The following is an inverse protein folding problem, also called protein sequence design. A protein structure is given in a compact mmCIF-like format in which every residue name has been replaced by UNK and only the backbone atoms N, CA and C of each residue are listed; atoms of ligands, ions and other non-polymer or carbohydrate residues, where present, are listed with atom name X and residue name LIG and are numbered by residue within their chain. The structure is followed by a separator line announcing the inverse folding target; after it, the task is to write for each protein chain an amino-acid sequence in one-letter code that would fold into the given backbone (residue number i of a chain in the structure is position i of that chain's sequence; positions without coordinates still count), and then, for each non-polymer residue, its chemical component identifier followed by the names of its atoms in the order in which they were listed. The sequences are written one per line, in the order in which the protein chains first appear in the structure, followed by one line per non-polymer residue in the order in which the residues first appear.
data_IF_271707268977
#
_entry.id   IF_271707268977
#
_cell.length_a   1.000
_cell.length_b   1.000
_cell.length_c   1.000
_cell.angle_alpha   90.00
_cell.angle_beta   90.00
_cell.angle_gamma   90.00
#
_symmetry.space_group_name_H-M   'P 1'
#
loop_
_entity.id
_entity.type
_entity.pdbx_description
1 polymer ?
#
# COMPACT_ATOMS: atom_id res chain seq x y z
N UNK A 1 4.22 32.61 -5.02
CA UNK A 1 3.99 32.02 -6.28
C UNK A 1 3.48 30.57 -6.90
N UNK A 2 3.89 29.99 -5.96
CA UNK A 2 3.11 28.44 -5.83
C UNK A 2 1.61 28.43 -6.36
N UNK A 3 1.05 29.18 -5.51
CA UNK A 3 -0.51 29.53 -5.50
C UNK A 3 -1.37 30.08 -6.72
N UNK A 4 -0.27 31.02 -7.33
CA UNK A 4 -0.79 31.59 -8.55
C UNK A 4 -0.40 30.86 -10.02
N UNK A 5 0.37 29.76 -9.91
CA UNK A 5 0.55 29.00 -10.73
C UNK A 5 -0.21 27.64 -10.59
N UNK A 6 -0.43 27.41 -9.44
CA UNK A 6 -1.35 26.01 -9.52
C UNK A 6 -2.52 26.46 -9.87
N UNK A 7 -3.00 27.90 -9.79
CA UNK A 7 -4.37 28.65 -10.03
C UNK A 7 -4.53 29.09 -11.81
N UNK A 8 -3.35 29.18 -12.23
CA UNK A 8 -2.99 29.44 -13.52
C UNK A 8 -3.03 27.63 -14.30
N UNK A 9 -2.70 27.00 -14.25
CA UNK A 9 -2.50 25.55 -14.39
C UNK A 9 -3.98 25.13 -14.62
N UNK A 10 -4.86 25.15 -13.61
CA UNK A 10 -6.28 25.37 -13.15
C UNK A 10 -7.21 25.81 -14.41
N UNK A 11 -7.16 26.75 -14.47
CA UNK A 11 -7.09 27.34 -15.20
C UNK A 11 -7.24 27.25 -16.69
N UNK A 12 -6.37 27.29 -17.10
CA UNK A 12 -5.96 26.90 -18.52
C UNK A 12 -5.64 25.82 -19.12
N UNK A 13 -5.48 24.60 -18.33
CA UNK A 13 -5.82 23.00 -18.17
C UNK A 13 -7.04 22.73 -17.67
N UNK A 14 -8.25 23.01 -17.58
CA UNK A 14 -9.17 22.56 -16.72
C UNK A 14 -9.99 21.59 -17.23
N UNK A 15 -10.11 21.14 -18.36
CA UNK A 15 -10.48 19.85 -18.82
C UNK A 15 -9.85 18.50 -18.58
N UNK A 16 -8.05 18.94 -18.95
CA UNK A 16 -7.02 17.73 -18.42
C UNK A 16 -7.58 17.89 -16.90
N UNK A 17 -7.38 18.56 -15.98
CA UNK A 17 -7.13 18.48 -15.04
C UNK A 17 -8.09 18.30 -13.53
N UNK A 18 -9.80 18.21 -14.66
CA UNK A 18 -10.75 18.05 -13.81
C UNK A 18 -11.34 16.42 -13.50
N UNK A 19 -10.86 15.40 -13.67
CA UNK A 19 -10.77 14.24 -13.56
C UNK A 19 -9.50 13.70 -12.66
N UNK A 20 -8.29 14.17 -12.64
CA UNK A 20 -7.05 13.80 -11.99
C UNK A 20 -6.79 14.72 -10.87
N UNK A 21 -7.07 15.80 -10.84
CA UNK A 21 -6.81 16.76 -9.88
C UNK A 21 -5.70 18.05 -9.58
N UNK A 22 -5.33 18.38 -9.60
CA UNK A 22 -3.73 19.00 -8.74
C UNK A 22 -3.64 18.79 -7.39
N UNK A 23 -2.40 18.33 -7.10
CA UNK A 23 -2.04 18.36 -5.81
C UNK A 23 -1.07 19.35 -5.38
N UNK A 24 -1.21 20.23 -4.27
CA UNK A 24 0.05 21.10 -3.99
C UNK A 24 0.44 20.45 -2.30
N UNK A 25 1.88 20.23 -2.72
CA UNK A 25 2.64 19.72 -1.57
C UNK A 25 3.16 21.13 -0.90
N UNK A 26 3.03 21.23 1.03
CA UNK A 26 3.41 22.14 1.07
C UNK A 26 4.45 21.32 2.44
N UNK A 27 5.55 22.44 2.91
CA UNK A 27 6.10 21.81 4.64
C UNK A 27 5.27 22.29 5.66
N UNK A 28 4.26 22.89 5.87
CA UNK A 28 3.13 23.65 7.06
C UNK A 28 1.79 23.28 6.25
N UNK A 29 1.28 22.81 7.22
CA UNK A 29 -0.34 23.21 7.40
C UNK A 29 -0.93 24.38 7.69
N UNK A 30 -0.21 25.15 8.20
CA UNK A 30 -0.43 26.26 7.79
C UNK A 30 -1.15 27.53 7.01
N UNK A 31 0.54 26.96 6.22
CA UNK A 31 0.18 27.55 4.86
C UNK A 31 -0.67 27.03 3.88
N UNK A 32 -0.84 25.66 3.80
CA UNK A 32 -1.83 24.68 3.15
C UNK A 32 -3.62 25.64 3.69
N UNK A 33 -3.82 25.82 4.87
CA UNK A 33 -5.20 26.09 5.26
C UNK A 33 -5.19 27.76 4.57
N UNK A 34 -4.44 28.23 4.11
CA UNK A 34 -4.31 30.05 3.46
C UNK A 34 -4.92 29.35 2.00
N UNK A 35 -3.82 28.67 1.52
CA UNK A 35 -4.39 28.28 0.15
C UNK A 35 -5.68 27.84 -0.25
N UNK A 36 -5.99 26.29 0.80
CA UNK A 36 -7.32 25.91 0.94
C UNK A 36 -8.70 27.32 1.35
N UNK A 37 -8.57 27.90 1.78
CA UNK A 37 -9.35 28.96 1.75
C UNK A 37 -9.12 30.33 0.51
N UNK A 38 -8.16 30.40 0.19
CA UNK A 38 -7.95 31.23 -1.58
C UNK A 38 -8.36 30.13 -2.60
N UNK A 39 -8.05 29.20 -2.45
CA UNK A 39 -8.78 28.66 -3.73
C UNK A 39 -10.34 28.28 -4.18
N UNK A 40 -10.95 27.85 -3.79
CA UNK A 40 -12.68 27.74 -3.72
C UNK A 40 -13.44 29.69 -4.19
N UNK A 41 -12.64 30.83 -3.51
CA UNK A 41 -12.73 32.16 -4.35
C UNK A 41 -12.09 32.43 -6.00
N UNK A 42 -11.20 31.19 -6.41
CA UNK A 42 -10.86 31.38 -7.58
C UNK A 42 -11.73 30.29 -8.75
N UNK A 43 -13.01 29.50 -7.71
CA UNK A 43 -13.69 28.51 -8.32
C UNK A 43 -13.06 27.48 -8.57
N UNK A 44 -11.97 27.15 -8.23
CA UNK A 44 -11.38 25.93 -8.19
C UNK A 44 -11.73 24.63 -6.95
N UNK A 45 -12.28 23.38 -7.34
CA UNK A 45 -12.66 22.37 -6.59
C UNK A 45 -11.95 21.36 -6.36
N UNK A 46 -11.10 21.12 -7.79
CA UNK A 46 -10.07 20.08 -7.84
C UNK A 46 -8.89 20.03 -7.25
N UNK A 47 -8.22 20.91 -5.84
CA UNK A 47 -7.43 20.75 -5.24
C UNK A 47 -7.14 20.05 -4.37
N UNK A 48 -5.91 19.32 -4.12
CA UNK A 48 -5.31 18.36 -2.77
C UNK A 48 -4.57 18.97 -2.42
N UNK A 49 -4.60 19.34 -1.09
CA UNK A 49 -3.52 19.64 -0.12
C UNK A 49 -2.86 18.95 0.70
N UNK A 50 -1.54 18.65 0.72
CA UNK A 50 -1.25 17.80 1.96
C UNK A 50 0.03 18.26 2.13
N UNK A 51 0.89 18.22 3.20
CA UNK A 51 2.20 18.03 4.14
C UNK A 51 3.08 16.46 3.39
N UNK A 52 4.69 16.81 3.43
CA UNK A 52 4.86 15.82 3.27
C UNK A 52 4.22 14.60 4.44
N UNK A 53 4.21 14.66 5.59
CA UNK A 53 3.61 13.84 6.16
C UNK A 53 2.35 13.40 6.11
N UNK A 54 1.48 13.65 5.02
CA UNK A 54 0.32 12.92 5.09
C UNK A 54 0.11 12.78 3.78
N UNK A 55 1.25 12.60 3.14
CA UNK A 55 0.99 11.43 1.47
C UNK A 55 0.80 10.34 1.57
N UNK A 56 1.36 9.55 2.76
CA UNK A 56 0.21 8.39 2.46
C UNK A 56 -1.13 8.32 3.17
N UNK A 57 -2.25 7.75 2.92
CA UNK A 57 -3.49 7.74 3.16
C UNK A 57 -3.55 7.12 4.90
N UNK A 58 -4.20 7.63 5.69
CA UNK A 58 -4.26 6.74 7.41
C UNK A 58 -2.75 6.96 8.02
N UNK A 59 -2.04 8.07 7.52
CA UNK A 59 -0.78 8.21 8.24
C UNK A 59 -0.77 9.45 8.26
N UNK A 60 -0.34 10.10 9.50
CA UNK A 60 -0.07 11.36 9.54
C UNK A 60 1.22 11.54 10.43
N UNK A 61 2.31 12.34 10.13
CA UNK A 61 3.08 12.88 10.80
C UNK A 61 3.53 14.52 10.79
N UNK A 62 3.89 14.84 12.12
CA UNK A 62 3.89 16.29 12.07
C UNK A 62 5.56 16.63 12.21
N UNK A 63 6.45 15.30 13.20
CA UNK A 63 7.60 15.52 13.21
C UNK A 63 8.34 15.30 12.13
N UNK A 64 9.73 15.66 12.81
CA UNK A 64 10.81 14.91 11.93
C UNK A 64 12.00 14.18 12.17
N UNK A 65 12.40 13.08 11.74
CA UNK A 65 13.98 12.17 12.77
C UNK A 65 15.05 13.41 12.70
N UNK A 66 16.04 13.13 13.86
CA UNK A 66 17.36 13.70 13.66
C UNK A 66 18.10 14.05 12.25
N UNK A 67 18.76 14.52 12.19
CA UNK A 67 19.58 14.80 10.76
C UNK A 67 20.11 13.43 9.99
N UNK A 68 20.82 12.53 10.93
CA UNK A 68 21.59 11.65 10.70
C UNK A 68 20.35 10.44 10.91
N UNK A 69 19.58 10.24 11.09
CA UNK A 69 18.05 9.60 11.10
C UNK A 69 17.37 9.83 9.50
N UNK A 70 17.07 11.43 8.85
CA UNK A 70 16.36 12.11 8.59
C UNK A 70 17.01 11.67 7.32
N UNK A 71 18.44 11.63 7.29
CA UNK A 71 19.60 11.52 5.93
C UNK A 71 19.34 10.08 5.14
N UNK A 72 19.77 9.53 6.43
CA UNK A 72 19.46 7.69 5.83
C UNK A 72 18.43 7.29 5.53
N UNK A 73 17.10 7.40 6.11
CA UNK A 73 15.74 7.01 5.59
C UNK A 73 15.10 8.13 4.25
N UNK A 74 15.96 9.24 3.70
CA UNK A 74 15.80 9.74 2.48
C UNK A 74 16.88 9.24 1.51
N UNK A 75 17.34 8.54 1.64
CA UNK A 75 18.65 8.27 0.59
C UNK A 75 17.62 6.97 -0.09
N UNK A 76 17.91 7.48 -2.05
CA UNK A 76 17.36 6.12 -2.39
C UNK A 76 18.24 4.43 -2.06
N UNK A 77 19.45 4.28 -1.37
CA UNK A 77 19.83 3.31 -0.80
C UNK A 77 18.68 2.49 0.13
N UNK A 78 17.68 3.36 0.38
CA UNK A 78 16.92 2.86 1.06
C UNK A 78 15.40 1.82 0.29
N UNK A 79 15.32 2.27 -0.81
CA UNK A 79 14.87 1.37 -2.20
C UNK A 79 14.97 -0.21 -2.23
N UNK A 80 16.85 -0.37 -2.26
CA UNK A 80 17.63 -1.47 -2.20
C UNK A 80 17.06 -2.41 -0.47
N UNK A 81 17.48 -1.68 0.05
CA UNK A 81 17.45 -2.59 1.58
C UNK A 81 15.87 -2.70 1.74
N UNK A 82 14.83 -2.05 1.38
CA UNK A 82 13.23 -2.35 1.96
C UNK A 82 12.78 -3.12 0.62
N UNK A 83 13.49 -3.32 -0.37
CA UNK A 83 13.32 -4.53 -1.42
C UNK A 83 13.88 -5.80 -0.82
N UNK A 84 15.06 -5.83 -0.28
CA UNK A 84 15.71 -7.18 0.79
C UNK A 84 14.74 -7.46 1.38
N UNK A 85 14.55 -6.70 2.54
CA UNK A 85 13.87 -6.34 3.56
C UNK A 85 12.54 -7.53 3.08
N UNK A 86 11.50 -6.94 1.93
CA UNK A 86 10.34 -7.44 1.79
C UNK A 86 10.66 -9.52 1.49
N UNK A 87 11.61 -9.44 0.46
CA UNK A 87 12.50 -10.39 -0.26
C UNK A 87 12.29 -11.75 1.10
N UNK A 88 12.78 -10.96 2.14
CA UNK A 88 13.49 -12.13 3.07
C UNK A 88 12.08 -12.22 4.14
N UNK A 89 11.00 -11.89 3.69
CA UNK A 89 9.51 -12.25 4.40
C UNK A 89 9.06 -13.12 3.75
N UNK A 90 9.98 -13.92 2.39
CA UNK A 90 9.34 -15.14 1.59
C UNK A 90 10.06 -16.11 2.31
N UNK A 91 9.63 -16.88 3.53
CA UNK A 91 10.64 -17.90 4.25
C UNK A 91 10.67 -19.53 3.52
N UNK A 92 11.31 -20.33 3.59
CA UNK A 92 11.45 -21.59 3.27
C UNK A 92 11.72 -22.18 4.66
N UNK A 93 10.89 -23.53 5.17
CA UNK A 93 10.75 -23.66 6.46
C UNK A 93 12.58 -24.72 6.59
N UNK A 94 13.11 -24.67 7.57
CA UNK A 94 14.03 -25.23 7.84
C UNK A 94 14.02 -26.78 7.74
N UNK A 95 12.80 -27.73 7.85
CA UNK A 95 12.04 -28.82 7.81
C UNK A 95 10.78 -29.48 7.32
N UNK A 96 10.43 -30.28 7.30
CA UNK A 96 8.99 -30.59 6.57
C UNK A 96 8.09 -29.92 7.69
N UNK A 97 7.09 -29.94 6.82
CA UNK A 97 5.57 -29.34 8.00
C UNK A 97 4.88 -30.41 7.76
N UNK A 98 4.44 -30.92 8.91
CA UNK A 98 3.42 -32.41 9.64
C UNK A 98 2.03 -31.65 9.64
N UNK A 99 0.88 -32.18 8.89
CA UNK A 99 -0.31 -31.95 8.47
C UNK A 99 -1.50 -32.99 8.75
N UNK A 100 -2.44 -32.74 9.50
CA UNK A 100 -3.43 -34.00 9.28
C UNK A 100 -4.40 -33.20 9.04
N UNK A 101 -4.82 -33.70 8.02
CA UNK A 101 -6.60 -33.38 7.52
C UNK A 101 -7.54 -34.86 6.86
N UNK A 102 -7.95 -34.60 7.82
CA UNK A 102 -9.24 -35.56 8.56
C UNK A 102 -8.71 -36.77 8.43
N UNK A 103 -7.54 -36.99 9.26
CA UNK A 103 -6.92 -37.93 9.91
C UNK A 103 -5.90 -38.32 8.66
N UNK A 104 -6.03 -37.97 7.74
CA UNK A 104 -4.51 -38.31 6.65
C UNK A 104 -3.28 -37.25 7.01
N UNK A 105 -2.48 -38.03 7.17
CA UNK A 105 -1.26 -37.24 7.53
C UNK A 105 -0.41 -37.42 6.20
N UNK A 106 -0.29 -36.07 6.02
CA UNK A 106 0.46 -35.12 5.05
C UNK A 106 1.63 -34.22 5.35
N UNK A 107 2.63 -33.92 4.17
CA UNK A 107 3.51 -33.46 4.99
C UNK A 107 3.96 -32.32 3.72
N UNK A 108 3.91 -30.81 4.14
CA UNK A 108 4.33 -30.24 3.23
C UNK A 108 6.35 -29.98 3.23
N UNK A 109 6.92 -29.85 2.34
CA UNK A 109 8.42 -29.72 1.92
C UNK A 109 9.13 -28.87 2.16
N UNK A 110 10.23 -28.99 2.59
CA UNK A 110 10.99 -27.01 2.33
C UNK A 110 11.03 -27.30 0.54
N UNK A 111 11.12 -28.20 -0.33
CA UNK A 111 11.11 -28.41 -1.51
C UNK A 111 10.20 -27.94 -2.17
N UNK A 112 8.28 -28.67 -1.39
CA UNK A 112 7.78 -27.46 -1.88
C UNK A 112 7.38 -26.49 -1.74
N UNK A 113 7.89 -25.65 -0.86
CA UNK A 113 8.09 -24.33 -0.61
C UNK A 113 8.59 -23.72 -1.47
N UNK A 114 9.71 -24.27 -1.68
CA UNK A 114 10.91 -23.28 -2.89
C UNK A 114 10.25 -23.21 -3.86
N UNK A 115 9.37 -24.47 -4.76
CA UNK A 115 9.12 -24.62 -5.70
C UNK A 115 7.58 -23.54 -5.82
N UNK A 116 6.64 -23.37 -4.70
CA UNK A 116 5.72 -22.83 -4.59
C UNK A 116 6.21 -21.54 -5.03
N UNK A 117 7.27 -21.18 -4.25
CA UNK A 117 7.95 -19.65 -3.96
C UNK A 117 8.55 -18.98 -5.14
N UNK A 118 9.01 -19.49 -5.48
CA UNK A 118 9.53 -19.44 -7.27
C UNK A 118 8.77 -19.43 -8.28
N UNK A 119 8.06 -20.20 -8.59
CA UNK A 119 6.32 -19.82 -9.35
C UNK A 119 6.36 -18.83 -8.93
N UNK A 120 5.40 -18.05 -7.37
CA UNK A 120 5.12 -16.89 -7.18
C UNK A 120 6.01 -16.07 -7.61
N UNK A 121 7.34 -15.75 -7.18
CA UNK A 121 8.34 -14.94 -8.08
C UNK A 121 8.54 -14.41 -9.06
N UNK A 122 8.31 -16.01 -10.02
CA UNK A 122 8.25 -15.13 -11.67
C UNK A 122 6.88 -14.53 -12.08
N UNK A 123 5.99 -14.15 -11.22
CA UNK A 123 4.94 -13.20 -11.72
C UNK A 123 5.94 -11.80 -11.11
N UNK A 124 6.39 -11.58 -10.76
CA UNK A 124 7.12 -10.41 -11.25
C UNK A 124 6.06 -9.25 -10.04
N UNK A 125 4.99 -9.66 -9.62
CA UNK A 125 4.02 -9.28 -8.71
C UNK A 125 4.23 -8.64 -7.65
N UNK A 126 4.01 -8.02 -6.75
CA UNK A 126 4.30 -6.97 -5.26
C UNK A 126 4.06 -8.28 -4.25
N UNK A 127 4.73 -7.95 -3.69
CA UNK A 127 4.40 -9.57 -2.37
C UNK A 127 3.53 -9.97 -1.62
N UNK A 128 2.08 -8.71 -1.49
CA UNK A 128 0.60 -9.63 -1.38
C UNK A 128 0.12 -9.80 -2.35
N UNK A 129 0.06 -9.85 -3.34
CA UNK A 129 -0.42 -9.94 -4.93
C UNK A 129 0.62 -11.33 -5.50
N UNK A 130 1.62 -11.25 -5.26
CA UNK A 130 2.24 -13.08 -5.49
C UNK A 130 1.93 -14.09 -4.92
N UNK A 131 1.64 -13.47 -3.22
CA UNK A 131 1.11 -14.56 -2.11
C UNK A 131 -0.04 -15.37 -2.78
N UNK A 132 -0.83 -14.93 -3.40
CA UNK A 132 -1.92 -15.90 -4.48
C UNK A 132 -1.91 -16.85 -5.16
N UNK A 133 -0.64 -16.70 -5.90
CA UNK A 133 0.27 -17.68 -6.49
C UNK A 133 0.99 -18.77 -6.08
N UNK A 134 1.38 -18.33 -4.98
CA UNK A 134 2.46 -19.33 -3.97
C UNK A 134 1.43 -20.08 -2.75
N UNK A 135 0.10 -19.35 -2.25
CA UNK A 135 -0.66 -20.42 -1.45
C UNK A 135 -1.53 -21.27 -2.84
N UNK A 136 -1.90 -21.07 -3.93
CA UNK A 136 -2.69 -21.62 -4.76
C UNK A 136 -1.49 -23.05 -5.00
N UNK A 137 -0.50 -22.42 -5.56
CA UNK A 137 0.64 -23.37 -5.91
C UNK A 137 1.16 -24.54 -4.63
N UNK A 138 1.01 -24.13 -3.42
CA UNK A 138 1.47 -25.04 -2.14
C UNK A 138 0.28 -25.72 -1.71
N UNK A 139 -0.97 -25.25 -2.21
CA UNK A 139 -1.91 -25.89 -2.07
C UNK A 139 -2.26 -27.29 -3.27
N UNK A 140 -1.79 -26.59 -4.59
CA UNK A 140 -1.63 -28.27 -5.21
C UNK A 140 -0.76 -29.11 -4.95
N UNK A 141 0.63 -28.51 -4.08
CA UNK A 141 0.93 -29.97 -3.84
C UNK A 141 0.79 -30.77 -2.74
N UNK A 142 -0.26 -29.84 -1.44
CA UNK A 142 -0.66 -30.36 -0.70
C UNK A 142 -2.03 -31.13 -1.30
N UNK A 143 -2.99 -31.09 -2.51
CA UNK A 143 -3.59 -32.12 -2.63
C UNK A 143 -2.84 -33.56 -3.07
N UNK A 144 -1.66 -33.17 -4.02
CA UNK A 144 -1.11 -34.56 -4.86
C UNK A 144 -0.60 -35.45 -3.63
N UNK A 145 -0.18 -34.69 -2.49
CA UNK A 145 0.51 -35.56 -1.57
C UNK A 145 -0.88 -36.09 -0.38
N UNK A 146 -1.69 -35.52 -0.59
CA UNK A 146 -2.85 -36.11 0.36
C UNK A 146 -3.35 -37.46 -0.77
N UNK A 147 -4.15 -37.32 -2.14
CA UNK A 147 -3.80 -38.42 -3.04
C UNK A 147 -2.74 -39.49 -3.26
N UNK A 148 -1.83 -38.89 -2.90
CA UNK A 148 -0.70 -39.83 -2.86
C UNK A 148 -0.68 -40.93 -1.38
N UNK A 149 -0.77 -39.79 -0.48
CA UNK A 149 -1.27 -40.76 1.06
C UNK A 149 -2.55 -41.47 1.14
N UNK A 150 -3.59 -41.07 0.20
CA UNK A 150 -4.56 -41.91 0.54
C UNK A 150 -4.41 -43.21 -0.79
N UNK A 151 -3.64 -43.24 -1.86
CA UNK A 151 -3.63 -44.48 -2.11
C UNK A 151 -2.37 -45.57 -1.67
N UNK A 152 -1.87 -45.03 -0.94
CA UNK A 152 -0.85 -45.53 0.19
C UNK A 152 -1.59 -46.29 1.21
N UNK A 153 -2.78 -45.79 1.75
CA UNK A 153 -3.60 -46.29 2.43
C UNK A 153 -4.97 -47.11 1.74
N UNK A 154 -4.44 -47.50 0.88
CA UNK A 154 -5.61 -48.26 -0.10
C UNK A 154 -7.05 -47.68 -0.07
N UNK A 155 -6.98 -46.80 0.30
CA UNK A 155 -8.49 -45.52 0.23
C UNK A 155 -8.77 -45.01 -0.95
N UNK A 156 -10.49 -45.07 -1.93
CA UNK A 156 -10.90 -44.43 -3.10
C UNK A 156 -10.84 -43.48 -3.05
N UNK A 157 -10.47 -42.73 -4.16
CA UNK A 157 -10.06 -41.40 -4.64
C UNK A 157 -10.67 -41.20 -6.14
N UNK A 158 -11.43 -40.37 -5.64
CA UNK A 158 -12.34 -39.66 -7.07
C UNK A 158 -11.68 -37.72 -7.45
N UNK A 159 -11.26 -37.79 -8.97
CA UNK A 159 -10.76 -36.48 -9.31
C UNK A 159 -12.05 -35.29 -8.72
N UNK A 160 -13.49 -36.05 -9.11
CA UNK A 160 -14.87 -34.80 -8.36
C UNK A 160 -14.35 -34.52 -6.80
N UNK A 161 -14.16 -35.47 -6.29
CA UNK A 161 -13.77 -34.66 -4.67
C UNK A 161 -12.32 -33.68 -4.66
N UNK A 162 -11.60 -33.09 -5.52
CA UNK A 162 -10.64 -32.60 -5.64
C UNK A 162 -11.12 -31.21 -5.34
N UNK A 163 -11.63 -30.11 -5.83
CA UNK A 163 -12.94 -29.26 -5.17
C UNK A 163 -12.87 -29.07 -3.94
N UNK A 164 -13.52 -29.96 -3.29
CA UNK A 164 -13.72 -30.00 -1.71
C UNK A 164 -12.67 -30.17 -1.15
N UNK A 165 -11.41 -31.31 -1.85
CA UNK A 165 -10.79 -31.11 -1.03
C UNK A 165 -9.61 -29.91 -0.96
N UNK A 166 -9.79 -29.25 -1.40
CA UNK A 166 -9.50 -27.95 -1.93
C UNK A 166 -9.72 -26.96 -1.21
N UNK A 167 -10.81 -26.75 -1.23
CA UNK A 167 -11.92 -26.21 0.19
C UNK A 167 -11.54 -26.19 1.53
N UNK A 168 -11.40 -27.55 1.83
CA UNK A 168 -10.86 -28.09 3.72
C UNK A 168 -9.34 -27.41 3.47
N UNK A 169 -8.27 -27.81 2.47
CA UNK A 169 -7.36 -27.10 2.95
C UNK A 169 -7.16 -25.88 2.75
N UNK A 170 -7.77 -24.68 2.11
CA UNK A 170 -7.91 -23.38 2.62
C UNK A 170 -8.31 -23.01 3.68
N UNK A 171 -9.67 -23.91 4.12
CA UNK A 171 -10.18 -23.54 5.37
C UNK A 171 -9.18 -23.91 6.66
N UNK A 172 -8.75 -24.95 6.69
CA UNK A 172 -7.95 -25.58 7.70
C UNK A 172 -7.37 -24.85 8.36
N UNK A 173 -7.22 -24.59 9.58
CA UNK A 173 -6.37 -23.50 10.84
C UNK A 173 -4.58 -24.20 10.12
N UNK A 174 -4.52 -25.40 10.19
CA UNK A 174 -2.94 -25.71 10.45
C UNK A 174 -2.53 -25.61 8.95
N UNK A 175 -2.89 -25.72 7.92
CA UNK A 175 -2.65 -25.14 6.20
C UNK A 175 -2.51 -23.79 6.89
N UNK A 176 -3.47 -22.94 7.01
CA UNK A 176 -3.51 -21.33 7.09
C UNK A 176 -2.29 -21.15 8.06
N UNK A 177 -1.62 -21.71 9.43
CA UNK A 177 -0.41 -21.38 9.97
C UNK A 177 0.44 -21.86 9.10
N UNK A 178 0.81 -22.70 8.40
CA UNK A 178 1.99 -23.48 7.97
C UNK A 178 2.36 -22.52 6.44
N UNK A 179 1.11 -21.56 5.66
CA UNK A 179 1.12 -21.20 4.68
C UNK A 179 1.91 -19.46 5.31
N UNK A 180 1.43 -19.32 6.26
CA UNK A 180 1.55 -17.78 6.65
C UNK A 180 3.02 -17.65 7.35
N UNK A 181 3.53 -18.87 7.89
CA UNK A 181 4.49 -18.80 8.69
C UNK A 181 5.54 -18.83 7.40
N UNK A 182 5.48 -19.20 6.19
CA UNK A 182 6.15 -19.66 4.92
C UNK A 182 6.38 -17.83 4.15
N UNK A 183 4.76 -17.18 4.32
CA UNK A 183 4.39 -15.74 3.29
C UNK A 183 3.23 -15.58 4.04
N UNK A 184 3.80 -14.79 4.96
CA UNK A 184 2.49 -13.52 5.58
C UNK A 184 2.10 -12.59 5.04
N UNK A 185 0.86 -11.81 4.65
CA UNK A 185 0.85 -11.21 4.09
C UNK A 185 0.93 -9.64 5.13
N UNK A 186 1.39 -8.16 4.48
CA UNK A 186 1.67 -7.12 5.39
C UNK A 186 1.13 -6.30 4.62
N UNK A 187 0.23 -5.12 5.94
CA UNK A 187 0.20 -3.66 5.75
C UNK A 187 1.64 -3.16 5.74
N UNK A 188 1.83 -2.00 5.14
CA UNK A 188 2.92 -1.32 5.27
C UNK A 188 3.04 -0.97 6.67
N UNK A 189 2.39 0.10 7.82
CA UNK A 189 2.71 -0.35 8.88
C UNK A 189 3.12 -1.22 9.77
N UNK A 190 2.84 -1.87 9.42
CA UNK A 190 2.85 -3.74 10.27
C UNK A 190 4.33 -3.94 10.03
N UNK A 191 4.52 -4.15 8.80
CA UNK A 191 6.15 -4.24 8.35
C UNK A 191 6.72 -3.36 9.11
N UNK A 192 6.88 -2.14 8.12
CA UNK A 192 7.91 -0.84 8.91
C UNK A 192 8.21 -1.09 10.57
N UNK A 193 6.74 -1.05 11.31
CA UNK A 193 7.06 -1.12 12.79
C UNK A 193 8.17 -2.58 13.09
N UNK A 194 7.63 -3.88 12.43
CA UNK A 194 8.34 -4.88 12.52
C UNK A 194 9.49 -5.10 11.86
N UNK A 195 10.04 -4.36 10.88
CA UNK A 195 11.12 -4.55 10.23
C UNK A 195 12.52 -2.95 11.08
N UNK A 196 11.61 -2.10 11.75
CA UNK A 196 12.72 -1.31 12.49
C UNK A 196 12.77 -1.35 13.63
N UNK A 197 12.30 -2.34 14.29
CA UNK A 197 12.46 -3.03 15.71
C UNK A 197 13.26 -3.82 15.29
N UNK A 198 13.96 -4.68 14.84
CA UNK A 198 14.48 -5.94 15.07
C UNK A 198 16.40 -5.48 14.18
N UNK A 199 17.28 -5.82 14.77
CA UNK A 199 18.30 -5.46 14.60
C UNK A 199 18.69 -6.73 13.49
N UNK A 200 18.43 -7.31 13.59
CA UNK A 200 18.91 -8.99 13.06
C UNK A 200 18.43 -8.39 11.58
N UNK A 201 17.09 -8.15 11.11
CA UNK A 201 16.26 -7.63 10.16
C UNK A 201 16.92 -6.72 9.62
N UNK A 202 17.37 -6.02 9.98
CA UNK A 202 18.41 -4.43 9.34
C UNK A 202 19.38 -4.78 8.63
N UNK A 203 20.14 -5.55 9.41
CA UNK A 203 21.32 -6.00 9.13
C UNK A 203 21.02 -7.08 8.18
N UNK A 204 20.21 -8.43 7.61
CA UNK A 204 20.11 -8.70 7.02
C UNK A 204 19.55 -7.90 5.53
N UNK A 205 18.42 -6.99 5.84
CA UNK A 205 18.60 -6.12 4.69
C UNK A 205 19.71 -5.42 4.07
N UNK A 206 20.22 -4.71 5.04
CA UNK A 206 21.36 -3.57 5.09
C UNK A 206 22.36 -3.98 3.32
N UNK A 207 22.96 -5.02 3.37
CA UNK A 207 23.67 -5.67 2.77
C UNK A 207 24.99 -4.65 2.82
N UNK A 208 25.36 -4.28 1.48
CA UNK A 208 26.38 -3.59 1.33
C UNK A 208 25.90 -2.08 0.93
N UNK A 209 24.36 -2.23 1.39
CA UNK A 209 24.07 -0.31 0.73
C UNK A 209 23.89 0.47 1.95
N UNK A 210 24.06 0.18 3.19
CA UNK A 210 24.05 1.00 4.01
C UNK A 210 25.13 0.47 5.14
N UNK A 211 25.61 1.65 6.04
CA UNK A 211 26.53 1.30 7.15
C UNK A 211 26.00 0.27 8.20
N UNK A 212 26.87 0.04 9.23
CA UNK A 212 26.84 -0.71 10.26
C UNK A 212 26.06 0.66 10.90
N UNK A 213 26.82 1.91 11.30
CA UNK A 213 26.12 2.88 11.89
C UNK A 213 24.99 3.27 11.62
N UNK A 214 24.65 3.55 10.25
CA UNK A 214 23.59 3.63 9.86
C UNK A 214 22.19 2.66 10.11
N UNK A 215 22.76 1.34 9.67
CA UNK A 215 21.65 0.59 10.86
C UNK A 215 21.09 0.73 12.19
N UNK A 216 22.25 1.15 12.73
CA UNK A 216 21.99 1.45 14.09
C UNK A 216 21.24 2.88 14.61
N UNK A 217 21.27 3.67 13.59
CA UNK A 217 20.18 5.03 13.79
C UNK A 217 18.57 4.22 12.97
N UNK A 218 18.85 3.51 12.21
CA UNK A 218 16.95 3.15 11.73
C UNK A 218 16.78 2.28 13.02
N UNK A 219 17.49 1.49 13.54
CA UNK A 219 16.42 1.09 14.60
C UNK A 219 16.00 1.55 15.82
N UNK A 220 14.29 1.24 16.21
CA UNK A 220 13.42 2.25 17.06
C UNK A 220 12.79 0.99 17.62
N UNK A 221 11.83 1.06 18.81
CA UNK A 221 10.43 0.30 19.19
C UNK A 221 9.69 0.03 17.83
N UNK A 222 8.73 -0.61 18.38
CA UNK A 222 7.93 -0.90 17.57
C UNK A 222 6.29 0.21 17.11
N UNK A 223 6.30 0.68 18.83
CA UNK A 223 5.44 1.63 18.81
C UNK A 223 5.37 3.00 19.06
N UNK A 224 6.96 3.12 18.26
CA UNK A 224 7.63 4.94 17.85
C UNK A 224 5.87 5.63 17.01
N UNK A 225 6.21 6.53 17.29
CA UNK A 225 5.25 7.87 16.05
C UNK A 225 6.23 7.67 15.05
N UNK A 226 4.98 8.13 13.67
CA UNK A 226 5.20 8.05 12.56
C UNK A 226 6.34 9.27 12.14
N UNK A 227 7.12 9.77 11.69
CA UNK A 227 8.09 10.72 11.25
C UNK A 227 7.89 10.93 9.78
N UNK A 228 8.31 12.12 9.25
CA UNK A 228 8.18 12.59 7.87
C UNK A 228 8.62 11.73 7.10
N UNK A 229 9.77 11.23 7.39
CA UNK A 229 10.94 10.29 6.53
C UNK A 229 9.94 9.01 6.85
N UNK A 230 9.79 8.86 7.64
CA UNK A 230 9.00 7.25 7.32
C UNK A 230 7.75 7.22 6.28
N UNK A 231 6.85 8.45 5.74
CA UNK A 231 6.32 8.27 4.99
C UNK A 231 6.65 8.07 3.61
N UNK A 232 7.85 8.39 3.31
CA UNK A 232 8.55 7.99 2.24
C UNK A 232 8.97 6.60 2.13
N UNK A 233 9.05 6.50 3.18
CA UNK A 233 9.43 4.57 3.14
C UNK A 233 8.43 3.79 3.25
N UNK A 234 6.87 4.16 4.11
CA UNK A 234 5.88 3.40 4.23
C UNK A 234 5.79 3.70 2.18
N UNK A 235 5.03 4.37 1.68
CA UNK A 235 4.92 4.53 0.31
C UNK A 235 5.92 3.49 -0.60
N UNK A 236 7.18 3.17 -0.35
CA UNK A 236 8.01 2.66 -0.73
C UNK A 236 7.57 1.16 -0.50
N UNK A 237 7.50 0.97 0.77
CA UNK A 237 7.01 -0.50 1.01
C UNK A 237 5.86 -0.99 0.34
N UNK A 238 4.74 -0.21 0.43
CA UNK A 238 3.11 -0.10 -0.09
C UNK A 238 3.34 -0.30 -1.53
N UNK A 239 4.19 -0.26 -2.67
CA UNK A 239 4.64 -0.51 -3.52
C UNK A 239 5.54 -1.81 -3.88
N UNK A 240 5.84 -2.27 -2.73
CA UNK A 240 6.79 -3.63 -3.14
C UNK A 240 6.28 -4.60 -2.32
N UNK A 241 5.21 -4.51 -1.59
CA UNK A 241 4.12 -5.31 -0.85
C UNK A 241 2.84 -5.35 -1.96
N UNK A 242 2.25 -4.15 -2.35
CA UNK A 242 0.88 -4.70 -3.41
C UNK A 242 -0.16 -4.51 -2.16
N UNK A 243 -1.69 -3.92 -2.58
CA UNK A 243 -2.77 -3.87 -1.76
C UNK A 243 -2.67 -5.09 -0.95
N UNK A 244 -3.43 -5.69 0.06
CA UNK A 244 -3.68 -6.97 0.84
C UNK A 244 -5.17 -6.91 0.27
N UNK A 245 -5.24 -8.02 -0.87
CA UNK A 245 -6.35 -8.50 -1.35
C UNK A 245 -7.18 -8.83 -0.57
N UNK A 246 -7.08 -9.68 0.64
CA UNK A 246 -7.29 -10.26 1.51
C UNK A 246 -8.33 -9.02 2.23
N UNK A 247 -7.25 -8.22 2.63
CA UNK A 247 -8.03 -6.72 3.57
C UNK A 247 -9.43 -5.99 2.24
N UNK A 248 -8.48 -5.89 1.12
CA UNK A 248 -9.97 -5.67 0.20
C UNK A 248 -11.21 -6.18 0.05
N UNK A 249 -10.88 -7.47 0.08
CA UNK A 249 -11.82 -8.62 -0.19
C UNK A 249 -12.71 -8.94 1.20
N UNK A 250 -12.35 -8.58 2.57
CA UNK A 250 -12.83 -8.40 3.70
C UNK A 250 -13.46 -7.30 4.18
N UNK A 251 -13.81 -6.14 3.04
CA UNK A 251 -13.85 -4.94 3.38
C UNK A 251 -15.39 -4.70 2.54
N UNK A 252 -15.24 -5.71 1.29
CA UNK A 252 -16.46 -5.76 -0.08
C UNK A 252 -17.44 -6.48 0.84
N UNK A 253 -16.81 -7.89 1.90
CA UNK A 253 -17.74 -8.75 2.14
C UNK A 253 -18.18 -7.88 3.25
N UNK A 254 -17.68 -7.21 3.53
CA UNK A 254 -18.13 -6.08 5.30
C UNK A 254 -19.36 -5.25 4.69
N UNK A 255 -19.27 -4.35 2.99
CA UNK A 255 -19.68 -3.65 2.43
C UNK A 255 -20.89 -4.19 2.00
N UNK A 256 -20.89 -5.33 1.51
CA UNK A 256 -22.02 -6.33 0.96
C UNK A 256 -22.91 -6.61 2.35
N UNK A 257 -22.29 -7.40 3.42
CA UNK A 257 -23.72 -7.68 4.57
C UNK A 257 -24.11 -6.43 5.13
N UNK A 258 -23.56 -4.75 4.82
CA UNK A 258 -23.63 -4.26 5.52
C UNK A 258 -24.78 -3.66 4.25
N UNK A 259 -24.75 -3.60 3.11
CA UNK A 259 -25.54 -3.60 2.17
C UNK A 259 -27.20 -4.51 2.32
N UNK A 260 -26.59 -5.57 2.77
CA UNK A 260 -28.02 -6.56 2.38
C UNK A 260 -28.60 -6.26 3.68
N UNK A 261 -28.06 -5.99 4.63
CA UNK A 261 -28.58 -5.59 5.97
C UNK A 261 -29.59 -4.18 5.86
N UNK A 262 -28.98 -3.37 5.32
CA UNK A 262 -29.51 -2.07 4.93
C UNK A 262 -30.91 -2.17 3.68
N UNK A 263 -30.89 -3.48 2.81
CA UNK A 263 -31.76 -3.59 2.25
C UNK A 263 -33.32 -4.36 2.83
N UNK A 264 -32.95 -5.24 3.66
CA UNK A 264 -33.37 -5.91 4.92
C UNK A 264 -34.47 -4.86 5.71
N UNK A 265 -33.12 -4.06 6.40
CA UNK A 265 -34.17 -2.97 7.28
C UNK A 265 -35.08 -1.95 6.34
N UNK A 266 -34.63 -1.31 4.80
CA UNK A 266 -35.60 -0.53 4.04
C UNK A 266 -37.12 -1.44 4.02
N UNK A 267 -36.90 -2.86 3.63
CA UNK A 267 -37.94 -3.78 3.52
C UNK A 267 -38.72 -3.83 4.37
N UNK A 268 -38.30 -3.79 5.89
CA UNK A 268 -38.71 -4.04 6.82
C UNK A 268 -39.51 -3.03 7.44
N UNK A 269 -38.82 -1.72 6.75
CA UNK A 269 -39.64 -0.34 7.49
C UNK A 269 -40.14 -0.12 6.51
N UNK A 270 -40.50 -0.75 4.93
CA UNK A 270 -41.37 -0.44 4.16
C UNK A 270 -42.79 -1.35 4.24
N UNK A 271 -42.59 -2.13 4.91
CA UNK A 271 -43.67 -3.49 5.58
C UNK A 271 -44.74 -2.67 6.76
N UNK A 272 -43.98 -1.62 7.41
CA UNK A 272 -44.90 -1.26 8.54
C UNK A 272 -45.67 0.10 7.67
N UNK A 273 -45.12 0.99 6.72
CA UNK A 273 -45.70 1.49 6.59
C UNK A 273 -46.37 1.46 4.99
N UNK A 274 -47.84 1.34 5.05
CA UNK A 274 -48.85 0.68 4.39
C UNK A 274 -48.91 1.59 3.14
N UNK A 275 -47.48 1.87 2.25
CA UNK A 275 -47.74 3.02 1.48
C UNK A 275 -47.72 1.58 0.18
N UNK A 276 -48.86 1.29 -0.83
CA UNK A 276 -48.64 0.22 -1.81
C UNK A 276 -47.86 1.80 -3.23
N UNK A 277 -46.58 1.55 -3.59
CA UNK A 277 -46.64 2.06 -4.88
C UNK A 277 -45.91 3.16 -5.03
N UNK A 278 -44.59 3.51 -4.01
CA UNK A 278 -44.61 5.04 -4.12
C UNK A 278 -42.59 5.27 -4.15
N UNK A 279 -42.21 4.21 -3.08
CA UNK A 279 -40.51 4.23 -3.25
C UNK A 279 -40.34 2.51 -3.16
N UNK A 280 -39.52 1.82 -3.68
CA UNK A 280 -38.83 0.74 -4.02
C UNK A 280 -37.92 0.43 -2.76
N UNK A 281 -38.24 -0.80 -2.28
CA UNK A 281 -36.44 -0.57 -0.95
C UNK A 281 -35.39 -1.02 -1.91
N UNK A 282 -35.45 -0.67 -3.13
CA UNK A 282 -34.07 -0.04 -3.52
C UNK A 282 -33.69 0.98 -3.84
N UNK A 283 -34.41 1.47 -4.22
CA UNK A 283 -34.63 3.31 -4.08
C UNK A 283 -34.26 4.11 -2.92
N UNK A 284 -34.90 3.23 -2.05
CA UNK A 284 -34.61 3.87 -0.46
C UNK A 284 -33.27 3.30 0.18
N UNK A 285 -32.75 1.88 -0.19
CA UNK A 285 -31.17 1.72 0.13
C UNK A 285 -30.41 2.09 -0.84
N UNK A 286 -30.78 2.37 -2.65
CA UNK A 286 -29.70 3.42 -3.16
C UNK A 286 -29.61 5.18 -2.43
N UNK A 287 -30.76 5.51 -2.14
CA UNK A 287 -30.87 7.04 -1.33
C UNK A 287 -29.80 7.05 -0.09
N UNK A 288 -30.27 5.88 1.05
CA UNK A 288 -29.01 5.82 2.25
C UNK A 288 -27.82 5.43 1.62
N UNK A 289 -27.35 4.70 0.44
CA UNK A 289 -26.50 4.53 -0.16
C UNK A 289 -25.73 5.74 -0.74
N UNK A 290 -26.58 6.02 -1.64
CA UNK A 290 -25.98 7.67 -2.19
C UNK A 290 -25.65 8.65 -1.01
N UNK A 291 -25.98 8.79 -0.32
CA UNK A 291 -25.99 10.08 0.97
C UNK A 291 -24.45 9.40 1.44
N UNK A 292 -23.84 8.11 1.31
CA UNK A 292 -22.26 7.72 2.21
C UNK A 292 -21.33 8.22 0.95
N UNK A 293 -21.49 8.62 -0.31
CA UNK A 293 -20.18 8.86 -1.29
C UNK A 293 -20.38 10.24 -1.91
N UNK A 294 -20.79 11.16 -1.09
CA UNK A 294 -20.78 12.56 -1.10
C UNK A 294 -19.24 13.16 -1.03
N UNK A 295 -18.39 12.60 -0.97
CA UNK A 295 -17.32 12.86 -0.94
C UNK A 295 -16.53 13.46 -2.18
N UNK A 296 -16.50 14.78 -2.08
CA UNK A 296 -15.43 15.30 -3.00
C UNK A 296 -14.59 14.68 -4.11
N UNK A 297 -13.96 15.30 -5.19
CA UNK A 297 -12.79 14.77 -5.91
C UNK A 297 -11.61 14.33 -5.01
N UNK A 298 -11.32 15.49 -4.32
CA UNK A 298 -10.10 16.19 -3.61
C UNK A 298 -10.40 15.02 -2.50
N UNK A 299 -11.28 14.57 -1.60
CA UNK A 299 -11.21 13.77 -0.16
C UNK A 299 -10.79 12.47 -0.89
N UNK A 300 -11.87 11.97 -2.23
CA UNK A 300 -11.07 10.62 -2.98
C UNK A 300 -9.68 10.57 -3.04
N UNK A 301 -9.33 11.70 -3.72
CA UNK A 301 -8.11 11.20 -4.34
C UNK A 301 -6.93 11.06 -2.97
N UNK A 302 -7.46 11.81 -1.73
CA UNK A 302 -6.47 12.09 -0.62
C UNK A 302 -6.28 10.60 0.20
N UNK A 303 -7.95 9.89 -0.21
CA UNK A 303 -7.78 8.78 0.18
C UNK A 303 -7.23 7.55 -0.55
N UNK A 304 -6.64 7.79 -1.51
CA UNK A 304 -6.53 6.59 -2.44
C UNK A 304 -4.82 6.54 -2.77
N UNK A 305 -4.13 6.15 -2.13
CA UNK A 305 -2.99 5.96 -2.12
C UNK A 305 -2.36 6.12 -4.08
N UNK A 306 -3.32 5.22 -4.23
CA UNK A 306 -2.56 4.84 -5.90
C UNK A 306 -3.19 5.79 -6.82
N UNK A 307 -3.87 6.72 -6.26
CA UNK A 307 -4.30 8.28 -7.27
C UNK A 307 -3.48 9.14 -7.97
N UNK A 308 -3.22 9.29 -9.03
CA UNK A 308 -2.22 9.58 -9.90
C UNK A 308 -2.67 11.80 -10.35
N UNK A 309 -2.09 12.61 -9.85
CA UNK A 309 -2.85 13.76 -10.25
C UNK A 309 -2.07 14.04 -11.81
N UNK A 310 -3.04 14.83 -12.65
CA UNK A 310 -2.48 15.42 -13.59
C UNK A 310 -1.37 16.51 -13.23
N UNK A 311 -1.20 17.33 -12.16
CA UNK A 311 -0.09 18.06 -12.07
C UNK A 311 0.18 18.12 -10.52
N UNK A 312 1.25 18.17 -10.15
CA UNK A 312 1.86 18.49 -8.65
C UNK A 312 2.68 20.04 -8.05
N UNK A 313 2.10 20.68 -7.76
CA UNK A 313 2.84 21.80 -7.07
C UNK A 313 3.49 21.47 -5.89
N UNK A 314 5.32 21.94 -5.74
CA UNK A 314 5.30 21.16 -4.79
C UNK A 314 6.35 22.94 -3.94
N UNK A 315 6.11 23.30 -2.84
CA UNK A 315 6.88 24.59 -2.61
C UNK A 315 7.85 23.92 -1.18
N UNK A 316 8.97 25.37 -1.03
CA UNK A 316 9.85 24.84 -0.53
C UNK A 316 10.68 23.21 -0.79
N UNK A 317 10.97 22.97 -2.49
CA UNK A 317 11.20 22.06 -2.04
C UNK A 317 12.44 21.26 -2.43
N UNK A 318 13.21 22.12 -1.84
CA UNK A 318 14.64 21.92 -1.66
C UNK A 318 14.75 21.41 -0.05
N UNK A 319 13.50 21.68 0.97
CA UNK A 319 13.41 20.69 1.87
C UNK A 319 12.86 19.09 1.76
N UNK A 320 12.52 18.25 0.76
CA UNK A 320 12.36 16.99 -0.06
C UNK A 320 13.38 16.29 -0.07
N UNK A 321 13.40 14.87 0.82
CA UNK A 321 14.71 14.17 0.21
C UNK A 321 14.12 13.11 -1.15
N UNK A 322 15.22 12.64 -1.76
CA UNK A 322 14.83 11.94 -2.95
C UNK A 322 13.74 10.78 -2.41
N UNK A 323 13.82 10.14 -1.62
CA UNK A 323 12.58 9.53 -1.39
C UNK A 323 11.41 9.92 -1.34
N UNK A 324 11.07 11.27 -0.84
CA UNK A 324 9.82 11.93 -1.39
C UNK A 324 9.93 12.27 -2.51
N UNK A 325 10.61 12.90 -3.05
CA UNK A 325 10.49 13.14 -4.50
C UNK A 325 10.32 11.46 -5.34
N UNK A 326 10.70 10.78 -4.78
CA UNK A 326 10.46 9.23 -5.29
C UNK A 326 9.22 9.19 -5.33
N UNK A 327 8.66 9.46 -4.21
CA UNK A 327 6.93 8.91 -3.77
C UNK A 327 5.96 10.15 -4.50
N UNK A 328 6.47 11.01 -5.00
CA UNK A 328 6.06 12.18 -5.96
C UNK A 328 5.76 11.82 -7.28
N UNK A 329 6.71 11.82 -7.79
CA UNK A 329 6.91 10.98 -8.99
C UNK A 329 5.95 10.09 -9.61
N UNK A 330 5.48 8.56 -8.29
CA UNK A 330 5.18 7.89 -8.70
C UNK A 330 3.53 8.69 -8.75
N UNK A 331 3.62 9.78 -8.03
CA UNK A 331 1.71 10.40 -8.09
C UNK A 331 1.78 11.03 -9.86
N UNK A 332 2.49 11.24 -10.07
CA UNK A 332 2.47 11.92 -11.82
C UNK A 332 2.95 11.15 -12.95
N UNK A 333 2.76 10.21 -12.85
CA UNK A 333 3.30 9.82 -14.44
C UNK A 333 3.95 10.26 -15.32
N UNK A 334 3.04 11.33 -15.48
CA UNK A 334 3.32 12.58 -16.76
C UNK A 334 4.59 13.49 -16.54
N UNK A 335 5.03 13.26 -15.15
CA UNK A 335 5.92 14.23 -14.88
C UNK A 335 5.73 15.91 -14.58
N UNK A 336 4.27 16.10 -15.19
CA UNK A 336 4.30 17.55 -14.69
C UNK A 336 4.35 18.37 -13.70
N UNK A 337 5.39 18.93 -13.17
CA UNK A 337 5.43 19.75 -11.50
C UNK A 337 5.82 20.96 -12.11
N UNK A 338 5.23 21.45 -10.94
CA UNK A 338 5.64 23.73 -10.84
C UNK A 338 6.82 23.00 -9.56
N UNK A 339 7.93 23.48 -9.33
CA UNK A 339 8.79 23.05 -8.59
C UNK A 339 9.60 24.56 -7.92
N UNK A 340 8.84 25.04 -6.67
CA UNK A 340 9.18 26.04 -6.10
C UNK A 340 9.88 25.99 -5.08
N UNK A 341 11.50 26.48 -4.83
CA UNK A 341 11.84 26.87 -3.99
C UNK A 341 13.41 27.55 -3.63
N UNK A 342 14.15 27.75 -2.77
CA UNK A 342 15.54 28.44 -2.69
C UNK A 342 16.58 27.73 -2.33
N UNK A 343 17.44 27.12 -3.34
CA UNK A 343 18.00 25.85 -2.80
C UNK A 343 19.90 26.74 -2.00
N UNK A 344 19.28 27.74 -1.59
CA UNK A 344 20.23 28.92 -1.06
C UNK A 344 19.48 28.70 0.68
N UNK A 345 18.60 28.72 0.74
CA UNK A 345 17.95 28.39 1.94
C UNK A 345 17.63 26.73 2.49
N UNK A 346 18.09 25.96 2.01
CA UNK A 346 18.18 24.56 2.55
C UNK A 346 18.33 24.45 4.10
N UNK A 347 17.27 24.38 4.93
CA UNK A 347 17.47 23.95 6.27
C UNK A 347 17.49 22.52 6.53
N UNK A 348 16.95 21.62 5.67
CA UNK A 348 17.31 19.73 6.23
C UNK A 348 18.31 19.60 5.57
N UNK A 349 19.22 19.00 5.90
CA UNK A 349 20.42 18.12 5.81
C UNK A 349 20.23 17.06 4.61
N UNK A 350 18.51 16.34 4.54
CA UNK A 350 18.18 15.13 3.75
C UNK A 350 17.40 16.18 2.50
N UNK A 351 17.97 16.97 1.98
CA UNK A 351 17.45 18.28 1.39
C UNK A 351 18.73 18.05 0.09
N UNK A 352 18.05 18.59 -1.06
CA UNK A 352 18.98 18.81 -1.99
C UNK A 352 19.91 20.00 -2.22
N UNK A 353 21.62 19.98 -2.09
CA UNK A 353 22.07 20.95 -2.68
C UNK A 353 21.81 21.23 -3.76
N UNK A 354 21.35 20.75 -5.26
CA UNK A 354 21.17 21.18 -5.97
C UNK A 354 19.80 20.59 -6.77
N UNK A 355 19.41 20.92 -7.57
CA UNK A 355 17.78 20.79 -8.35
C UNK A 355 18.50 19.24 -9.21
N UNK A 356 19.77 19.51 -10.40
CA UNK A 356 20.21 18.51 -11.15
C UNK A 356 20.09 17.11 -9.65
N UNK A 357 20.66 17.19 -8.83
CA UNK A 357 20.99 15.95 -7.91
C UNK A 357 19.84 15.79 -7.19
N UNK A 358 19.15 16.60 -6.70
CA UNK A 358 17.38 15.99 -6.61
C UNK A 358 16.58 15.15 -7.67
N UNK A 359 17.01 15.48 -8.95
CA UNK A 359 16.01 15.32 -10.17
C UNK A 359 16.30 14.52 -11.06
N UNK A 360 17.84 14.90 -11.13
CA UNK A 360 18.50 13.91 -12.31
C UNK A 360 18.57 12.17 -12.05
N UNK A 361 18.05 11.65 -10.68
CA UNK A 361 17.50 10.36 -11.20
C UNK A 361 16.23 9.79 -11.25
N UNK A 362 15.19 10.65 -11.73
CA UNK A 362 14.33 10.97 -12.28
C UNK A 362 13.61 11.50 -13.55
N UNK A 363 14.62 11.86 -14.01
CA UNK A 363 14.71 12.98 -15.49
C UNK A 363 14.88 12.15 -16.49
N UNK A 364 16.75 11.45 -16.33
CA UNK A 364 17.42 10.46 -17.09
C UNK A 364 16.71 9.65 -18.23
N UNK A 365 15.38 9.26 -17.70
CA UNK A 365 14.64 8.45 -18.90
C UNK A 365 14.00 8.67 -19.87
N UNK A 366 14.37 10.33 -20.21
CA UNK A 366 13.85 10.94 -21.37
C UNK A 366 14.97 11.22 -22.83
N UNK A 367 16.12 10.93 -22.66
CA UNK A 367 17.58 10.27 -23.35
C UNK A 367 17.29 9.37 -24.32
N UNK A 368 16.32 8.33 -24.21
CA UNK A 368 16.47 7.13 -25.25
C UNK A 368 15.67 7.10 -26.46
#
# INVERSE_FOLDING_TARGET
VALHRAAYQLYTHRKRLEHSGVLIVAPTRGFLRYIERVLPSLGETGVVTLTPGELVPGVRADTHDCEDVARVKGSLAMTKVLRRAVKARQQVPKGPIDLNIDGVHITLTPGDVRAARAEARATGRPHNHARTTFVRAALDRLVKAYVAELTRLERPWAEEDRADLLHDLRTNHDVKVALNRCWLPYSPQSFARSFFASTERLVHAAGEHISTREITLLHRPKDAEWTIEDVALLDEIAELLGDDDTAAQREQDKARTTERSNLEYAEKVLSMIDSEGIVSAAELAAQVGARRDSRTLAEKAAADRTWTYGHIVVDEAQELSPMMWRALMRRNPTKSFTIVGDGAQTSSISGADSWDHALSPFLEDRAS
#
